data_IF_804355222569
#
_entry.id   IF_804355222569
#
_cell.length_a   1.000
_cell.length_b   1.000
_cell.length_c   1.000
_cell.angle_alpha   90.00
_cell.angle_beta   90.00
_cell.angle_gamma   90.00
#
_symmetry.space_group_name_H-M   'P 1'
#
loop_
_entity.id
_entity.type
_entity.pdbx_description
1 polymer ?
#
# COMPACT_ATOMS: atom_id res chain seq x y z
N UNK A 1 -9.55 37.25 -15.62
CA UNK A 1 -8.22 36.04 -15.03
C UNK A 1 -9.01 34.74 -14.46
N UNK A 2 -8.71 33.91 -15.08
CA UNK A 2 -9.54 32.84 -14.73
C UNK A 2 -8.70 32.02 -13.63
N UNK A 3 -8.64 31.65 -12.68
CA UNK A 3 -8.23 30.83 -11.94
C UNK A 3 -7.61 29.33 -12.49
N UNK A 4 -6.23 28.99 -12.72
CA UNK A 4 -5.76 28.26 -13.16
C UNK A 4 -6.47 27.14 -12.55
N UNK A 5 -7.23 25.87 -12.68
CA UNK A 5 -7.77 25.08 -12.37
C UNK A 5 -6.68 24.25 -11.58
N UNK A 6 -6.45 24.77 -10.32
CA UNK A 6 -5.32 23.66 -9.73
C UNK A 6 -5.58 22.26 -9.23
N UNK A 7 -5.58 20.83 -10.20
CA UNK A 7 -5.11 19.95 -10.24
C UNK A 7 -4.71 19.65 -9.19
N UNK A 8 -4.96 19.74 -7.70
CA UNK A 8 -4.20 19.53 -6.80
C UNK A 8 -3.93 18.11 -6.61
N UNK A 9 -2.51 18.36 -6.39
CA UNK A 9 -1.40 17.24 -6.44
C UNK A 9 -1.54 16.12 -5.09
N UNK A 10 -2.05 15.23 -4.74
CA UNK A 10 -2.13 13.79 -4.18
C UNK A 10 -1.37 12.77 -3.86
N UNK A 11 -0.98 12.21 -2.85
CA UNK A 11 -0.08 10.89 -3.12
C UNK A 11 -0.85 10.48 -1.23
N UNK A 12 -1.13 9.11 -1.74
CA UNK A 12 -1.73 8.40 -0.41
C UNK A 12 -0.68 7.16 -0.48
N UNK A 13 0.35 7.66 -0.81
CA UNK A 13 1.09 6.03 -0.75
C UNK A 13 3.00 6.86 0.25
N UNK A 14 2.53 7.55 1.11
CA UNK A 14 3.66 8.20 2.34
C UNK A 14 4.67 7.20 2.82
N UNK A 15 5.54 6.98 2.71
CA UNK A 15 6.47 5.98 3.75
C UNK A 15 7.33 7.21 4.75
N UNK A 16 7.26 7.08 6.15
CA UNK A 16 8.21 7.79 7.61
C UNK A 16 9.31 6.66 6.91
N UNK A 17 10.44 7.60 6.99
CA UNK A 17 11.79 7.12 6.91
C UNK A 17 12.53 7.82 8.13
N UNK A 18 12.75 7.60 9.46
CA UNK A 18 13.30 8.68 10.21
C UNK A 18 15.17 8.48 10.00
N UNK A 19 15.48 7.17 9.65
CA UNK A 19 16.63 6.72 9.26
C UNK A 19 17.16 7.52 8.02
N UNK A 20 16.37 8.18 7.50
CA UNK A 20 16.56 8.09 6.15
C UNK A 20 16.40 9.89 6.55
N UNK A 21 16.07 10.21 7.40
CA UNK A 21 15.07 12.02 7.85
C UNK A 21 14.06 12.28 7.21
N UNK A 22 13.12 11.45 6.61
CA UNK A 22 12.26 11.55 6.20
C UNK A 22 10.97 11.07 7.05
N UNK A 23 10.97 11.76 8.21
CA UNK A 23 10.12 12.59 9.18
C UNK A 23 9.04 12.65 8.89
N UNK A 24 7.38 12.36 9.27
CA UNK A 24 6.49 13.43 9.56
C UNK A 24 6.50 14.82 8.96
N UNK A 25 7.17 15.25 9.71
CA UNK A 25 7.24 17.02 9.44
C UNK A 25 8.27 17.27 8.28
N UNK A 26 9.66 16.74 7.87
CA UNK A 26 9.95 16.62 6.84
C UNK A 26 9.11 16.25 5.39
N UNK A 27 8.59 15.59 5.44
CA UNK A 27 7.56 14.79 4.24
C UNK A 27 6.64 15.93 4.12
N UNK A 28 5.88 16.42 5.68
CA UNK A 28 4.42 17.17 5.17
C UNK A 28 5.52 18.41 4.44
N UNK A 29 6.64 18.83 5.27
CA UNK A 29 6.84 20.79 4.33
C UNK A 29 7.38 20.36 2.76
N UNK A 30 7.80 19.13 2.78
CA UNK A 30 8.30 19.05 1.43
C UNK A 30 7.24 19.04 0.55
N UNK A 31 6.20 18.27 0.73
CA UNK A 31 4.48 18.01 0.00
C UNK A 31 4.51 18.91 -0.36
N UNK A 32 3.85 20.12 0.92
CA UNK A 32 3.40 21.37 1.23
C UNK A 32 4.23 22.54 0.06
N UNK A 33 5.97 22.56 0.05
CA UNK A 33 6.07 22.91 -0.70
C UNK A 33 6.26 22.70 -2.65
N UNK A 34 5.68 21.70 -2.67
CA UNK A 34 5.41 20.92 -3.94
C UNK A 34 3.66 21.40 -4.40
N UNK A 35 3.13 22.03 -3.68
CA UNK A 35 1.65 22.37 -4.29
C UNK A 35 0.59 21.32 -3.76
N UNK A 36 1.21 20.21 -3.03
CA UNK A 36 -0.12 18.92 -2.52
C UNK A 36 -0.79 19.53 -2.24
N UNK A 37 -2.27 18.84 -2.29
CA UNK A 37 -3.70 19.37 -1.30
C UNK A 37 -3.63 18.31 -0.18
N UNK A 38 -3.36 16.97 -0.61
CA UNK A 38 -3.29 16.17 -0.04
C UNK A 38 -2.34 15.09 0.15
N UNK A 39 -1.82 14.15 1.04
CA UNK A 39 -0.99 13.57 1.60
C UNK A 39 -1.54 12.10 2.86
N UNK A 40 -1.14 11.16 1.87
CA UNK A 40 -1.46 10.03 3.35
C UNK A 40 0.11 9.43 3.31
N UNK A 41 0.10 9.20 4.65
CA UNK A 41 0.70 8.33 5.37
C UNK A 41 1.01 6.65 4.98
N UNK A 42 1.90 5.91 5.08
CA UNK A 42 1.05 4.58 4.80
C UNK A 42 2.47 3.83 5.65
N UNK A 43 2.55 3.68 6.46
CA UNK A 43 3.53 2.98 7.24
C UNK A 43 3.10 1.21 7.14
N UNK A 44 4.12 0.59 7.30
CA UNK A 44 3.68 -0.83 6.67
C UNK A 44 3.17 -1.42 8.41
N UNK A 45 2.24 -2.23 7.98
CA UNK A 45 1.58 -3.02 8.93
C UNK A 45 2.36 -3.67 10.16
N UNK A 46 2.04 -3.67 11.34
CA UNK A 46 2.18 -4.66 12.53
C UNK A 46 1.32 -4.23 13.86
N UNK A 47 0.86 -5.39 13.90
CA UNK A 47 -0.30 -5.19 14.72
C UNK A 47 -0.09 -4.86 16.13
N UNK A 48 1.44 -5.45 16.03
CA UNK A 48 1.95 -4.79 17.84
C UNK A 48 2.32 -3.79 18.10
N UNK A 49 2.80 -2.52 17.13
CA UNK A 49 2.61 -1.76 17.13
C UNK A 49 2.09 0.02 16.25
N UNK A 50 1.34 -0.44 15.69
CA UNK A 50 0.56 0.38 14.73
C UNK A 50 -0.63 1.10 15.63
N UNK A 51 -1.16 0.64 16.04
CA UNK A 51 -1.81 1.87 16.82
C UNK A 51 -1.41 2.99 17.53
N UNK A 52 0.11 2.50 18.13
CA UNK A 52 0.90 3.26 19.30
C UNK A 52 1.60 4.33 17.89
N UNK A 53 1.93 3.93 16.69
CA UNK A 53 2.63 4.72 15.77
C UNK A 53 1.39 5.53 14.39
N UNK A 54 0.38 5.31 14.64
CA UNK A 54 -0.64 5.99 14.47
C UNK A 54 -0.90 7.42 15.22
N UNK A 55 -1.42 6.61 16.37
CA UNK A 55 -1.25 7.81 17.75
C UNK A 55 -0.15 8.90 17.60
N UNK A 56 0.97 8.57 17.27
CA UNK A 56 2.31 9.59 17.39
C UNK A 56 1.89 10.36 15.94
N UNK A 57 2.19 9.47 14.77
CA UNK A 57 1.65 10.14 13.82
C UNK A 57 0.93 11.38 13.59
N UNK A 58 -0.44 11.02 14.16
CA UNK A 58 -0.64 12.17 14.60
C UNK A 58 -1.02 13.47 15.30
N UNK A 59 -0.13 13.12 16.40
CA UNK A 59 0.53 14.09 17.32
C UNK A 59 1.61 15.09 16.72
N UNK A 60 2.24 14.56 15.61
CA UNK A 60 3.39 15.02 14.89
C UNK A 60 2.53 15.79 14.21
N UNK A 61 1.31 15.57 13.59
CA UNK A 61 0.80 16.07 12.41
C UNK A 61 0.51 17.35 12.66
N UNK A 62 -0.62 17.21 14.51
CA UNK A 62 -0.97 17.94 14.88
C UNK A 62 0.07 19.88 14.94
N UNK A 63 1.36 18.70 15.49
CA UNK A 63 2.42 19.62 15.96
C UNK A 63 2.65 21.01 14.58
N UNK A 64 2.79 19.83 13.14
CA UNK A 64 3.22 20.87 12.12
C UNK A 64 2.24 21.76 11.46
N UNK A 65 1.30 21.67 12.28
CA UNK A 65 -0.11 22.49 11.53
C UNK A 65 0.66 22.92 10.11
N UNK A 66 -0.27 21.46 9.38
CA UNK A 66 0.35 21.77 7.97
C UNK A 66 -0.59 22.01 7.15
N UNK A 67 -0.65 23.11 6.43
CA UNK A 67 -1.84 23.80 5.10
C UNK A 67 -2.04 22.69 4.01
N UNK A 68 -1.86 21.31 3.89
CA UNK A 68 -2.50 20.54 3.56
C UNK A 68 -3.44 19.38 4.13
N UNK A 69 -3.95 18.51 3.67
CA UNK A 69 -5.11 17.73 4.38
C UNK A 69 -4.25 16.24 4.45
N UNK A 70 -3.84 16.04 5.65
CA UNK A 70 -3.20 14.62 5.78
C UNK A 70 -3.97 13.29 6.52
N UNK A 71 -3.63 12.38 5.32
CA UNK A 71 -4.36 11.36 6.74
C UNK A 71 -3.29 10.22 6.91
N UNK A 72 -3.51 9.18 7.56
CA UNK A 72 -2.80 8.19 8.35
C UNK A 72 -3.83 7.00 8.22
N UNK A 73 -2.77 6.15 7.34
CA UNK A 73 -2.95 4.66 6.52
C UNK A 73 -2.19 3.94 7.00
N UNK A 74 -2.16 3.07 6.73
CA UNK A 74 -1.46 1.89 6.36
C UNK A 74 -1.25 0.99 5.16
N UNK A 75 0.21 0.06 5.00
CA UNK A 75 0.04 -0.98 3.80
C UNK A 75 0.10 -2.11 4.55
N UNK A 76 -0.64 -3.10 4.23
CA UNK A 76 -0.05 -4.27 5.00
C UNK A 76 -0.03 -5.32 3.83
N UNK A 77 0.96 -6.12 3.99
CA UNK A 77 1.05 -7.33 3.02
C UNK A 77 0.43 -8.70 2.72
N UNK A 78 -0.21 -8.44 1.91
CA UNK A 78 -0.87 -9.74 1.73
C UNK A 78 -0.42 -11.21 1.39
N UNK A 79 -0.67 -12.16 2.37
CA UNK A 79 0.17 -13.58 2.43
C UNK A 79 -0.59 -14.21 3.19
N UNK A 80 -0.68 -15.66 2.78
CA UNK A 80 -1.20 -16.67 3.82
C UNK A 80 -0.83 -16.34 5.53
N UNK A 81 -1.79 -16.35 6.21
CA UNK A 81 -2.12 -16.42 7.55
C UNK A 81 -1.71 -14.83 7.88
N UNK A 82 -1.51 -13.95 7.02
CA UNK A 82 -1.93 -12.32 7.58
C UNK A 82 -2.94 -11.73 8.51
N UNK A 83 -2.39 -10.81 8.87
CA UNK A 83 -3.26 -10.66 10.38
C UNK A 83 -4.59 -9.88 9.88
N UNK A 84 -5.52 -10.19 8.72
CA UNK A 84 -6.72 -9.30 8.15
C UNK A 84 -7.76 -9.30 9.14
N UNK A 85 -7.79 -9.64 10.19
CA UNK A 85 -8.93 -9.00 11.44
C UNK A 85 -8.28 -7.94 12.51
N UNK A 86 -7.66 -8.11 12.32
CA UNK A 86 -6.48 -6.86 13.56
C UNK A 86 -6.70 -5.68 12.60
N UNK A 87 -6.46 -5.79 11.48
CA UNK A 87 -6.12 -4.76 10.24
C UNK A 87 -7.45 -4.24 10.00
N UNK A 88 -8.74 -4.79 10.08
CA UNK A 88 -9.90 -4.58 9.67
C UNK A 88 -10.64 -3.88 10.77
N UNK A 89 -10.10 -4.20 12.34
CA UNK A 89 -10.34 -3.78 13.31
C UNK A 89 -9.90 -2.30 13.33
N UNK A 90 -8.54 -2.27 12.99
CA UNK A 90 -7.69 -1.04 12.84
C UNK A 90 -8.49 -0.09 12.37
N UNK A 91 -8.81 -0.78 10.65
CA UNK A 91 -9.10 0.12 9.83
C UNK A 91 -10.56 1.17 10.38
N UNK A 92 -11.05 0.50 11.05
CA UNK A 92 -12.83 0.97 11.61
C UNK A 92 -12.52 1.65 13.06
N UNK A 93 -11.79 1.64 13.19
CA UNK A 93 -11.30 2.57 14.53
C UNK A 93 -10.56 3.72 14.50
N UNK A 94 -9.25 3.47 13.85
CA UNK A 94 -8.15 4.79 14.47
C UNK A 94 -7.79 4.93 12.80
N UNK A 95 -7.63 3.94 11.60
CA UNK A 95 -7.24 4.14 10.53
C UNK A 95 -8.40 5.30 8.75
N UNK A 96 -7.10 6.20 8.99
CA UNK A 96 -8.52 7.14 7.65
C UNK A 96 -8.39 6.05 6.38
N UNK A 97 -7.14 5.36 6.16
CA UNK A 97 -7.88 4.18 4.75
C UNK A 97 -6.46 3.23 5.20
N UNK A 98 -6.67 2.32 4.24
CA UNK A 98 -5.68 0.98 4.17
C UNK A 98 -4.89 0.74 2.54
N UNK A 99 -3.58 0.45 2.05
CA UNK A 99 -3.64 0.08 1.10
C UNK A 99 -2.97 -1.62 1.08
N UNK A 100 -3.35 -2.68 0.47
CA UNK A 100 -2.74 -3.82 0.79
C UNK A 100 -1.58 -3.74 -0.63
N UNK A 101 -0.65 -4.68 0.22
CA UNK A 101 0.49 -4.90 -0.97
C UNK A 101 0.67 -6.56 -1.02
N UNK A 102 -0.22 -6.65 -1.84
CA UNK A 102 0.42 -8.63 -2.13
C UNK A 102 2.25 -8.85 -2.62
N UNK A 103 2.53 -7.70 -2.66
CA UNK A 103 4.24 -7.63 -3.29
C UNK A 103 4.91 -7.35 -2.53
N UNK A 104 5.06 -7.04 -1.19
CA UNK A 104 6.01 -7.00 -0.17
C UNK A 104 5.99 -8.91 0.45
N UNK A 105 5.35 -9.65 0.02
CA UNK A 105 5.87 -11.38 0.30
C UNK A 105 5.84 -11.48 -1.17
N UNK A 106 7.11 -12.69 -1.06
CA UNK A 106 7.79 -12.78 -0.25
C UNK A 106 9.28 -11.91 0.20
N UNK A 107 9.18 -11.68 1.87
CA UNK A 107 10.10 -11.37 2.05
C UNK A 107 11.44 -11.46 1.67
N UNK A 108 12.62 -10.29 1.66
CA UNK A 108 13.83 -10.56 1.85
C UNK A 108 14.48 -12.36 2.21
N UNK A 109 13.98 -12.50 3.45
CA UNK A 109 14.31 -14.13 3.66
C UNK A 109 13.73 -15.39 3.45
N UNK A 110 12.06 -14.88 2.93
CA UNK A 110 11.33 -15.63 2.21
C UNK A 110 11.47 -16.06 0.95
N UNK A 111 12.74 -15.37 -0.25
CA UNK A 111 12.87 -15.20 -1.88
C UNK A 111 13.79 -16.14 -1.94
N UNK A 112 14.30 -16.81 -1.17
CA UNK A 112 15.38 -18.29 -1.61
C UNK A 112 14.53 -19.08 -1.86
N UNK A 113 13.86 -19.48 -0.74
CA UNK A 113 12.93 -20.12 -1.09
C UNK A 113 11.49 -20.30 -2.15
N UNK A 114 11.27 -18.88 -1.89
CA UNK A 114 10.06 -18.75 -3.06
C UNK A 114 10.48 -18.79 -4.64
N UNK A 115 12.28 -18.19 -4.41
CA UNK A 115 12.96 -19.04 -6.25
C UNK A 115 13.36 -19.96 -6.43
N UNK A 116 13.08 -20.99 -5.32
CA UNK A 116 13.23 -22.41 -5.91
C UNK A 116 12.21 -23.30 -6.22
N UNK A 117 10.93 -22.67 -6.14
CA UNK A 117 9.65 -23.20 -6.91
C UNK A 117 9.26 -22.98 -8.14
N UNK A 118 8.29 -23.61 -9.04
CA UNK A 118 8.43 -23.85 -10.28
C UNK A 118 8.13 -22.12 -10.72
N UNK A 119 8.35 -21.88 -11.95
CA UNK A 119 7.43 -20.73 -12.14
C UNK A 119 6.12 -20.52 -12.52
N UNK A 120 5.26 -21.15 -12.70
CA UNK A 120 3.88 -21.96 -12.66
C UNK A 120 3.60 -21.36 -11.05
N UNK A 121 4.51 -21.88 -10.02
CA UNK A 121 4.00 -21.93 -8.74
C UNK A 121 3.90 -20.46 -8.16
N UNK A 122 5.02 -20.07 -8.37
CA UNK A 122 5.42 -18.51 -8.46
C UNK A 122 4.22 -17.32 -9.09
N UNK A 123 4.20 -17.83 -10.35
CA UNK A 123 2.85 -17.27 -10.68
C UNK A 123 1.45 -17.32 -10.22
N UNK A 124 1.29 -18.25 -10.07
CA UNK A 124 0.10 -18.93 -8.89
C UNK A 124 -0.38 -18.17 -7.74
N UNK A 125 0.53 -18.51 -6.88
CA UNK A 125 1.01 -17.44 -5.58
C UNK A 125 0.44 -16.20 -6.02
N UNK A 126 1.59 -15.03 -6.88
CA UNK A 126 1.62 -13.89 -7.21
C UNK A 126 -0.01 -13.36 -8.00
N UNK A 127 -0.34 -14.27 -8.01
CA UNK A 127 -2.50 -14.06 -9.02
C UNK A 127 -3.19 -14.36 -7.68
N UNK A 128 -3.10 -15.13 -6.89
CA UNK A 128 -3.95 -15.61 -6.10
C UNK A 128 -3.68 -14.71 -4.85
N UNK A 129 -2.52 -14.07 -4.37
CA UNK A 129 -2.63 -12.89 -3.69
C UNK A 129 -2.59 -11.47 -3.89
N UNK A 130 -2.81 -10.98 -5.35
CA UNK A 130 -3.59 -10.50 -6.29
C UNK A 130 -4.52 -10.69 -5.86
N UNK A 131 -5.55 -11.35 -6.05
CA UNK A 131 -6.65 -12.13 -6.29
C UNK A 131 -7.64 -11.29 -4.50
N UNK A 132 -6.63 -12.25 -3.57
CA UNK A 132 -7.26 -12.38 -1.70
C UNK A 132 -7.36 -10.22 -1.50
N UNK A 133 -5.85 -9.47 -2.55
CA UNK A 133 -6.02 -8.38 -1.99
C UNK A 133 -7.01 -7.47 -2.51
N UNK A 134 -7.94 -7.89 -3.47
CA UNK A 134 -9.41 -7.45 -4.10
C UNK A 134 -10.55 -7.68 -3.54
N UNK A 135 -10.51 -9.23 -2.44
CA UNK A 135 -11.74 -9.22 -2.06
C UNK A 135 -11.78 -9.33 -1.12
N UNK A 136 -10.94 -8.14 0.01
CA UNK A 136 -11.21 -7.33 1.09
C UNK A 136 -11.87 -6.04 0.85
N UNK A 137 -13.02 -5.95 1.21
CA UNK A 137 -13.55 -5.20 1.08
C UNK A 137 -13.36 -4.02 1.85
N UNK A 138 -13.45 -3.72 2.83
CA UNK A 138 -12.33 -2.66 3.94
C UNK A 138 -11.29 -1.89 3.10
N UNK A 139 -10.35 -2.82 2.51
CA UNK A 139 -9.37 -1.55 2.03
C UNK A 139 -9.79 -1.11 1.26
N UNK A 140 -8.84 0.27 0.74
CA UNK A 140 -9.01 1.36 0.03
C UNK A 140 -8.26 0.76 -1.14
N UNK A 141 -7.26 0.81 -1.51
CA UNK A 141 -6.19 0.42 -2.75
C UNK A 141 -5.54 -0.68 -2.69
N UNK A 142 -5.40 -1.53 -3.43
CA UNK A 142 -3.50 -2.52 -3.73
C UNK A 142 -2.81 -1.77 -4.44
N UNK A 143 -1.54 -1.67 -4.02
CA UNK A 143 -0.41 -0.86 -3.78
C UNK A 143 0.22 -2.18 -4.97
N UNK A 144 0.78 -1.29 -5.85
CA UNK A 144 1.97 -2.27 -6.41
C UNK A 144 2.25 -3.75 -6.65
N UNK A 145 1.19 -3.97 -7.28
CA UNK A 145 0.48 -5.69 -7.11
C UNK A 145 1.71 -6.50 -7.91
N UNK A 146 2.66 -6.47 -8.67
CA UNK A 146 3.25 -6.92 -9.35
C UNK A 146 4.83 -6.38 -9.24
N UNK A 147 5.07 -5.32 -8.03
CA UNK A 147 6.69 -4.88 -7.70
C UNK A 147 7.73 -5.70 -7.11
N UNK A 148 7.28 -7.24 -7.65
CA UNK A 148 8.49 -7.99 -6.98
C UNK A 148 9.74 -7.96 -7.54
N UNK A 149 10.55 -6.72 -7.07
CA UNK A 149 12.18 -6.53 -7.10
C UNK A 149 13.02 -7.77 -6.79
N UNK A 150 12.75 -8.67 -5.88
CA UNK A 150 13.35 -9.47 -5.26
C UNK A 150 13.15 -11.10 -6.28
N UNK A 151 12.40 -11.37 -7.05
CA UNK A 151 11.92 -12.87 -7.41
C UNK A 151 13.23 -12.21 -8.87
N UNK A 152 14.02 -13.59 -8.71
CA UNK A 152 14.85 -14.19 -9.93
C UNK A 152 13.40 -14.49 -11.38
N UNK A 153 14.12 -13.84 -12.40
CA UNK A 153 12.75 -13.59 -13.85
C UNK A 153 11.57 -13.04 -13.44
N UNK A 154 11.69 -12.51 -12.80
CA UNK A 154 9.77 -11.71 -12.15
C UNK A 154 9.06 -11.61 -13.80
N UNK A 155 9.96 -10.98 -14.99
CA UNK A 155 8.93 -11.14 -15.99
C UNK A 155 8.45 -12.20 -16.62
N UNK A 156 9.64 -13.68 -16.53
CA UNK A 156 8.82 -14.63 -17.16
C UNK A 156 7.79 -15.35 -16.24
N UNK A 157 8.08 -15.34 -15.02
CA UNK A 157 6.66 -15.12 -14.13
C UNK A 157 5.34 -14.97 -14.47
N UNK A 158 5.55 -13.17 -14.57
CA UNK A 158 4.45 -12.73 -14.65
C UNK A 158 3.71 -13.02 -16.27
N UNK A 159 4.90 -13.65 -17.09
CA UNK A 159 4.08 -13.82 -18.26
C UNK A 159 3.35 -15.05 -17.91
N UNK A 160 3.22 -15.92 -17.47
CA UNK A 160 2.50 -16.74 -16.85
C UNK A 160 0.81 -16.74 -16.79
N UNK A 161 1.02 -15.36 -16.45
CA UNK A 161 -0.94 -15.12 -15.83
C UNK A 161 -0.73 -14.87 -16.81
N UNK A 162 -2.02 -15.02 -17.29
CA UNK A 162 -3.27 -14.77 -18.24
C UNK A 162 -4.29 -13.35 -18.15
N UNK A 163 -4.45 -12.79 -19.29
CA UNK A 163 -5.42 -12.02 -18.78
C UNK A 163 -6.59 -12.48 -18.48
N UNK A 164 -7.47 -13.35 -18.75
CA UNK A 164 -8.99 -13.37 -18.04
C UNK A 164 -8.65 -13.58 -16.85
N UNK A 165 -8.01 -13.83 -16.23
CA UNK A 165 -6.99 -13.80 -14.63
C UNK A 165 -7.40 -12.54 -13.96
N UNK A 166 -6.53 -11.69 -14.93
CA UNK A 166 -7.15 -10.04 -13.96
C UNK A 166 -7.72 -9.51 -14.30
N UNK A 167 -8.83 -10.10 -15.27
CA UNK A 167 -9.98 -9.49 -15.38
C UNK A 167 -10.79 -9.91 -14.46
N UNK A 168 -11.27 -10.74 -14.22
CA UNK A 168 -12.09 -11.34 -12.95
C UNK A 168 -11.59 -10.44 -11.52
N UNK A 169 -10.45 -10.55 -11.27
CA UNK A 169 -9.78 -9.53 -10.10
C UNK A 169 -10.26 -8.17 -10.14
N UNK A 170 -9.73 -7.60 -11.25
CA UNK A 170 -10.34 -5.96 -11.82
C UNK A 170 -11.71 -5.76 -11.60
N UNK A 171 -12.51 -6.83 -11.85
CA UNK A 171 -14.15 -6.22 -11.87
C UNK A 171 -14.31 -6.60 -10.35
N UNK A 172 -14.13 -7.56 -9.80
CA UNK A 172 -13.83 -7.52 -8.37
C UNK A 172 -13.81 -6.33 -7.66
N UNK A 173 -12.09 -5.83 -7.94
CA UNK A 173 -11.80 -4.51 -7.29
C UNK A 173 -12.63 -3.38 -8.01
N UNK A 174 -13.22 -3.16 -8.72
CA UNK A 174 -14.18 -2.06 -9.22
C UNK A 174 -15.19 -2.38 -8.23
N UNK A 175 -16.38 -3.36 -7.92
CA UNK A 175 -17.05 -3.72 -6.84
C UNK A 175 -16.93 -3.18 -5.82
N UNK A 176 -15.74 -3.80 -5.22
CA UNK A 176 -15.28 -3.17 -3.77
C UNK A 176 -14.78 -2.00 -3.38
N UNK A 177 -14.61 -0.48 -5.07
CA UNK A 177 -14.50 0.22 -5.21
C UNK A 177 -12.53 0.65 -4.18
N UNK A 178 -12.03 -0.68 -4.91
CA UNK A 178 -10.70 -0.91 -4.64
C UNK A 178 -9.70 -0.35 -5.73
N UNK A 179 -8.66 0.65 -5.58
CA UNK A 179 -7.96 1.44 -6.19
C UNK A 179 -7.07 0.76 -6.65
N UNK A 180 -6.02 0.22 -7.44
CA UNK A 180 -5.05 -0.10 -7.74
C UNK A 180 -3.41 0.49 -8.32
N UNK A 181 -2.68 0.52 -7.72
CA UNK A 181 -1.17 1.38 -7.72
C UNK A 181 -0.94 0.80 -8.36
N UNK A 182 -0.32 1.14 -10.01
CA UNK A 182 1.18 0.57 -10.57
C UNK A 182 1.90 1.41 -10.65
N UNK A 183 2.96 1.15 -10.06
CA UNK A 183 4.28 1.58 -9.57
C UNK A 183 4.97 1.79 -11.08
#
# INVERSE_FOLDING_TARGET
MGSPSLIGRVDFHVHRRPDSGMTTRAAIEAFQSRGYLRIGFTDHFDPASMAERVRQTREEISKAEPNLTVYVGTEASVHTGWPRDALEEMRSTILDFCLLAPSHYPRSRDVPQFAQQSLESQASWILESFKESVLVDFADAVAHPFAYGQIPRLDEVLSLIEDRDLRSALRQAKRNAITIFLS
#
